data_IF_996587787087
#
_entry.id   IF_996587787087
#
_cell.length_a   1.000
_cell.length_b   1.000
_cell.length_c   1.000
_cell.angle_alpha   90.00
_cell.angle_beta   90.00
_cell.angle_gamma   90.00
#
_symmetry.space_group_name_H-M   'P 1'
#
loop_
_entity.id
_entity.type
_entity.pdbx_description
1 polymer ?
#
# COMPACT_ATOMS: atom_id res chain seq x y z
N UNK A 1 9.88 8.86 -11.54
CA UNK A 1 10.31 7.58 -11.15
C UNK A 1 8.66 7.40 -10.88
N UNK A 2 7.86 6.02 -11.28
CA UNK A 2 6.76 5.24 -11.41
C UNK A 2 7.30 3.59 -10.38
N UNK A 3 6.83 3.07 -9.48
CA UNK A 3 7.19 2.44 -8.95
C UNK A 3 5.64 1.69 -8.61
N UNK A 4 4.94 0.48 -9.43
CA UNK A 4 3.98 -0.27 -9.23
C UNK A 4 3.94 -1.17 -8.74
N UNK A 5 3.19 -1.43 -7.42
CA UNK A 5 2.56 -2.54 -6.27
C UNK A 5 3.56 -1.96 -5.25
N UNK A 6 3.85 -0.69 -4.65
CA UNK A 6 4.99 -0.27 -4.11
C UNK A 6 5.05 -0.68 -2.44
N UNK A 7 3.94 -1.57 -2.27
CA UNK A 7 3.66 -2.30 -0.59
C UNK A 7 5.15 -3.33 -0.21
N UNK A 8 5.79 -3.71 -1.20
CA UNK A 8 7.23 -4.54 -1.08
C UNK A 8 8.63 -3.47 -1.05
N UNK A 9 8.29 -2.31 -1.18
CA UNK A 9 9.34 -1.59 -0.96
C UNK A 9 8.93 -0.60 0.14
N UNK A 10 9.06 -1.44 1.12
CA UNK A 10 8.46 -0.77 3.21
C UNK A 10 9.86 -1.07 3.57
N UNK A 11 10.28 -0.63 4.70
CA UNK A 11 11.39 -0.30 5.27
C UNK A 11 10.60 -1.29 6.73
N UNK A 12 11.45 -2.83 6.51
CA UNK A 12 11.17 -3.36 7.37
C UNK A 12 12.40 -3.53 8.36
N UNK A 13 12.04 -3.46 9.96
CA UNK A 13 13.11 -3.21 11.11
C UNK A 13 13.80 -5.21 11.00
N UNK A 14 14.75 -5.02 11.94
CA UNK A 14 15.74 -5.50 11.82
C UNK A 14 15.58 -7.55 11.53
N UNK A 15 14.72 -7.82 11.59
CA UNK A 15 13.72 -8.90 11.52
C UNK A 15 13.06 -9.26 9.92
N UNK A 16 13.23 -8.33 9.14
CA UNK A 16 12.72 -8.46 7.89
C UNK A 16 13.69 -9.45 6.95
N UNK A 17 13.64 -10.29 6.10
CA UNK A 17 14.47 -10.32 4.89
C UNK A 17 15.09 -9.80 4.13
N UNK A 18 15.93 -10.53 3.55
CA UNK A 18 16.92 -9.91 2.39
C UNK A 18 16.38 -9.59 1.02
N UNK A 19 15.65 -9.97 0.44
CA UNK A 19 15.10 -9.54 -0.76
C UNK A 19 14.13 -8.32 -0.67
N UNK A 20 13.55 -8.44 0.73
CA UNK A 20 12.78 -7.04 0.90
C UNK A 20 13.93 -5.73 1.34
N UNK A 21 14.61 -5.59 1.86
CA UNK A 21 15.77 -5.27 2.54
C UNK A 21 16.22 -4.29 0.93
N UNK A 22 16.44 -5.17 0.00
CA UNK A 22 17.30 -4.93 -1.64
C UNK A 22 15.93 -4.05 -2.01
N UNK A 23 14.70 -4.25 -2.17
CA UNK A 23 13.97 -3.74 -2.73
C UNK A 23 13.81 -2.18 -2.16
N UNK A 24 13.76 -2.11 -0.28
CA UNK A 24 13.59 -0.74 -0.16
C UNK A 24 15.10 -0.19 -0.52
N UNK A 25 16.24 -0.48 -0.70
CA UNK A 25 17.38 0.24 -0.51
C UNK A 25 17.33 0.42 -2.43
N UNK A 26 17.11 -0.29 -3.34
CA UNK A 26 16.18 -0.12 -4.40
C UNK A 26 15.15 1.21 -4.55
N UNK A 27 14.65 1.16 -3.72
CA UNK A 27 13.64 2.58 -3.78
C UNK A 27 13.98 3.76 -3.23
N UNK A 28 15.15 3.57 -2.31
CA UNK A 28 16.00 4.78 -1.56
C UNK A 28 16.79 5.17 -3.08
N UNK A 29 17.28 4.58 -3.43
CA UNK A 29 18.08 5.15 -4.87
C UNK A 29 17.59 5.96 -5.48
N UNK A 30 16.46 5.19 -5.99
CA UNK A 30 15.92 5.46 -7.41
C UNK A 30 14.98 6.87 -6.96
N UNK A 31 14.31 7.22 -5.37
CA UNK A 31 13.80 8.68 -5.13
C UNK A 31 14.70 9.44 -4.96
N UNK A 32 16.15 8.95 -4.79
CA UNK A 32 17.11 10.43 -4.43
C UNK A 32 17.81 11.03 -5.83
N UNK A 33 17.52 10.05 -7.06
CA UNK A 33 18.23 9.96 -8.76
C UNK A 33 16.74 10.90 -9.62
N UNK A 34 15.71 11.16 -8.87
CA UNK A 34 14.49 11.19 -9.64
C UNK A 34 13.97 12.78 -9.26
N UNK A 35 13.14 13.57 -9.96
CA UNK A 35 13.20 14.64 -9.77
C UNK A 35 11.55 14.42 -9.70
N UNK A 36 11.03 13.22 -9.12
CA UNK A 36 9.59 12.99 -8.80
C UNK A 36 9.49 11.78 -8.78
N UNK A 37 8.45 11.02 -7.58
CA UNK A 37 8.45 9.65 -7.12
C UNK A 37 6.69 9.81 -7.18
N UNK A 38 6.39 8.49 -7.97
CA UNK A 38 5.03 8.38 -8.06
C UNK A 38 5.16 6.81 -7.38
N UNK A 39 4.12 6.56 -6.34
CA UNK A 39 4.33 5.23 -6.04
C UNK A 39 2.55 4.71 -6.37
N UNK A 40 2.50 4.15 -6.69
CA UNK A 40 1.06 3.01 -6.84
C UNK A 40 1.27 1.87 -6.06
N UNK A 41 -0.02 1.78 -5.12
CA UNK A 41 -0.64 0.42 -4.14
C UNK A 41 -2.05 0.50 -4.30
N UNK A 42 -2.76 -0.66 -3.76
CA UNK A 42 -4.05 -0.68 -3.72
C UNK A 42 -4.19 -1.09 -2.48
N UNK A 43 -2.77 -1.46 -1.55
CA UNK A 43 -2.74 -1.61 0.07
C UNK A 43 -1.71 -1.16 0.37
N UNK A 44 -1.34 0.24 0.97
CA UNK A 44 -0.22 0.72 1.05
C UNK A 44 -0.20 0.60 2.75
N UNK A 45 -0.89 -0.18 3.35
CA UNK A 45 -0.99 -0.62 4.99
C UNK A 45 -1.37 -1.92 4.75
N UNK A 46 0.01 -2.97 5.35
CA UNK A 46 -0.54 -4.36 5.77
C UNK A 46 -1.35 -4.42 7.02
N UNK A 47 -1.66 -2.95 8.01
CA UNK A 47 -1.88 -3.07 9.24
C UNK A 47 -0.41 -2.83 10.34
N UNK A 48 0.32 -2.74 9.72
CA UNK A 48 1.59 -2.28 10.19
C UNK A 48 2.21 -0.79 9.73
N UNK A 49 1.93 0.33 11.14
CA UNK A 49 1.83 1.80 10.49
C UNK A 49 3.29 2.42 10.35
N UNK A 50 4.28 1.54 10.65
CA UNK A 50 5.68 1.82 10.16
C UNK A 50 6.20 1.60 8.29
N UNK A 51 5.45 0.71 8.60
CA UNK A 51 5.42 0.11 6.47
C UNK A 51 4.89 1.26 5.56
N UNK A 52 3.66 1.80 6.06
CA UNK A 52 3.04 3.13 5.17
C UNK A 52 4.24 4.24 5.56
N UNK A 53 4.32 4.15 7.20
CA UNK A 53 5.67 5.55 7.06
C UNK A 53 6.83 5.81 6.44
N UNK A 54 7.39 4.17 5.95
CA UNK A 54 8.39 4.29 4.88
C UNK A 54 8.25 4.56 3.92
N UNK A 55 6.93 4.36 3.00
CA UNK A 55 6.20 4.62 1.83
C UNK A 55 6.23 5.86 1.70
N UNK A 56 6.12 6.75 2.91
CA UNK A 56 5.70 8.56 2.95
C UNK A 56 7.19 9.33 3.04
N UNK A 57 7.78 8.46 3.42
CA UNK A 57 9.05 8.91 4.18
C UNK A 57 10.09 8.97 2.45
N UNK A 58 9.81 7.51 1.73
CA UNK A 58 10.61 7.73 0.24
C UNK A 58 9.76 9.22 -0.56
N UNK A 59 8.86 9.45 -0.25
CA UNK A 59 8.39 10.67 -1.24
C UNK A 59 8.63 11.76 -0.06
N UNK A 60 8.14 12.35 0.42
CA UNK A 60 8.97 13.20 1.17
C UNK A 60 9.70 13.33 2.51
N UNK A 61 11.33 13.04 2.32
CA UNK A 61 12.13 12.58 3.32
C UNK A 61 11.96 13.94 4.43
N UNK A 62 11.60 14.93 4.20
CA UNK A 62 11.07 15.85 5.66
C UNK A 62 10.21 15.88 6.55
N UNK A 63 8.94 14.42 6.10
CA UNK A 63 7.78 14.58 7.25
C UNK A 63 8.65 13.65 8.03
N UNK A 64 10.09 12.99 8.33
CA UNK A 64 10.13 12.52 9.24
C UNK A 64 10.65 13.45 10.18
N UNK A 65 9.45 13.03 11.65
CA UNK A 65 9.93 14.03 12.77
C UNK A 65 10.84 13.50 13.93
N UNK A 66 11.05 12.39 14.07
CA UNK A 66 12.24 11.33 15.12
C UNK A 66 11.51 11.12 16.30
N UNK A 67 10.10 11.41 15.50
CA UNK A 67 8.80 10.68 16.97
C UNK A 67 8.24 9.83 15.77
N UNK A 68 7.82 8.79 17.01
CA UNK A 68 7.02 7.76 16.34
C UNK A 68 5.59 7.70 15.73
N UNK A 69 5.64 7.38 14.25
CA UNK A 69 4.26 7.24 14.12
C UNK A 69 4.24 9.13 13.44
N UNK A 70 3.84 8.95 11.75
CA UNK A 70 3.11 9.91 10.44
C UNK A 70 1.99 10.63 11.40
N UNK A 71 1.49 11.50 11.17
CA UNK A 71 0.56 11.61 11.56
C UNK A 71 -0.06 12.07 10.24
N UNK A 72 -1.37 11.40 10.09
CA UNK A 72 -2.23 12.09 9.11
C UNK A 72 -2.11 13.09 8.35
N UNK A 73 -2.50 14.04 9.29
CA UNK A 73 -2.08 15.37 8.45
C UNK A 73 -1.20 15.71 8.14
N UNK A 74 0.01 15.22 7.94
CA UNK A 74 1.45 16.12 7.33
C UNK A 74 1.53 15.30 6.09
N UNK A 75 1.09 13.89 5.49
CA UNK A 75 1.27 13.37 4.55
C UNK A 75 -0.26 13.05 3.92
N UNK A 76 -1.08 13.94 4.48
CA UNK A 76 -2.34 13.93 3.29
C UNK A 76 -2.23 14.75 2.17
N UNK A 77 -1.41 15.64 1.83
CA UNK A 77 -1.16 16.87 0.22
C UNK A 77 -0.30 15.32 -0.50
N UNK A 78 0.32 14.03 0.25
CA UNK A 78 1.11 13.77 -0.74
C UNK A 78 0.21 12.53 -1.18
N UNK A 79 -1.04 11.82 -0.13
CA UNK A 79 -1.30 11.12 -0.97
C UNK A 79 -3.12 11.07 -1.24
N UNK A 80 -3.24 10.54 -2.64
CA UNK A 80 -4.40 10.49 -3.24
C UNK A 80 -5.21 9.32 -3.13
N UNK A 81 -6.28 8.75 -2.42
CA UNK A 81 -7.46 7.70 -1.90
C UNK A 81 -8.40 7.58 -2.42
N UNK A 82 -8.92 6.65 -3.38
CA UNK A 82 -10.50 6.61 -4.04
C UNK A 82 -10.86 5.31 -3.14
N UNK A 83 -12.10 5.06 -2.90
CA UNK A 83 -12.76 4.14 -2.51
C UNK A 83 -13.60 3.88 -3.67
N UNK A 84 -13.78 3.18 -4.34
CA UNK A 84 -14.70 2.05 -5.32
C UNK A 84 -16.10 3.09 -5.08
N UNK A 85 -16.82 3.49 -3.55
CA UNK A 85 -17.78 4.22 -3.35
C UNK A 85 -18.11 5.59 -3.21
N UNK A 86 -16.92 5.80 -3.58
CA UNK A 86 -16.90 7.70 -3.97
C UNK A 86 -16.61 7.93 -5.54
N UNK A 87 -16.78 6.80 -6.31
CA UNK A 87 -16.32 7.38 -7.73
C UNK A 87 -18.01 7.45 -8.00
N UNK A 88 -17.96 8.17 -8.40
CA UNK A 88 -19.48 8.11 -9.44
C UNK A 88 -19.11 8.66 -10.93
N UNK A 89 -20.59 8.70 -11.26
CA UNK A 89 -20.42 9.03 -13.25
C UNK A 89 -20.13 10.97 -13.03
N UNK A 90 -19.69 11.33 -13.94
CA UNK A 90 -19.39 12.54 -13.89
C UNK A 90 -20.73 13.63 -14.35
N UNK A 91 -21.72 12.70 -15.50
CA UNK A 91 -23.12 13.39 -15.97
C UNK A 91 -23.96 13.27 -15.08
N UNK A 92 -24.26 11.94 -14.69
CA UNK A 92 -25.34 11.14 -14.44
C UNK A 92 -25.39 11.66 -12.09
N UNK A 93 -24.35 11.49 -11.80
CA UNK A 93 -23.85 11.60 -10.48
C UNK A 93 -23.99 10.21 -10.20
N UNK A 94 -24.62 8.93 -10.34
CA UNK A 94 -24.88 7.69 -9.94
C UNK A 94 -23.39 7.19 -10.00
N UNK A 95 -23.38 6.05 -8.92
CA UNK A 95 -22.15 5.55 -8.03
C UNK A 95 -21.55 4.44 -9.50
N UNK A 96 -20.24 4.54 -9.98
CA UNK A 96 -19.78 3.87 -10.85
C UNK A 96 -20.13 2.30 -10.58
N UNK A 97 -19.57 1.98 -9.86
CA UNK A 97 -19.88 0.45 -8.79
C UNK A 97 -20.79 -0.27 -7.95
N UNK A 98 -20.96 -1.04 -8.76
CA UNK A 98 -22.18 -2.06 -8.41
C UNK A 98 -22.02 -2.75 -6.71
N UNK A 99 -23.08 -2.46 -6.27
CA UNK A 99 -23.00 -3.09 -4.97
C UNK A 99 -22.82 -4.27 -4.73
N UNK A 100 -21.57 -4.59 -3.72
CA UNK A 100 -21.49 -6.44 -3.45
C UNK A 100 -22.40 -7.09 -3.27
N UNK A 101 -22.38 -7.83 -4.39
CA UNK A 101 -23.20 -9.44 -3.86
C UNK A 101 -22.15 -10.38 -3.63
N UNK A 102 -22.84 -11.05 -2.89
CA UNK A 102 -21.68 -11.84 -2.11
C UNK A 102 -23.08 -13.33 -2.57
N UNK A 103 -21.84 -14.35 -3.14
CA UNK A 103 -22.81 -15.70 -3.54
C UNK A 103 -22.39 -16.65 -3.16
N UNK A 104 -22.75 -17.38 -1.50
CA UNK A 104 -22.05 -18.24 -1.36
C UNK A 104 -21.79 -19.57 -2.01
N UNK A 105 -20.89 -19.97 -1.92
CA UNK A 105 -20.31 -21.39 -2.64
C UNK A 105 -19.95 -22.19 -1.59
N UNK A 106 -20.81 -23.63 -1.89
CA UNK A 106 -20.53 -24.76 -0.82
C UNK A 106 -19.21 -25.24 -1.43
N UNK A 107 -18.42 -25.25 -1.07
CA UNK A 107 -16.83 -26.59 -1.10
C UNK A 107 -17.06 -27.64 -0.18
N UNK A 108 -17.15 -28.88 -0.92
CA UNK A 108 -17.30 -30.60 -0.75
C UNK A 108 -15.30 -30.49 0.27
N UNK A 109 -15.51 -30.39 1.41
CA UNK A 109 -14.00 -30.60 1.92
C UNK A 109 -13.98 -32.71 1.82
N UNK A 110 -12.90 -32.59 1.02
CA UNK A 110 -12.18 -34.17 0.59
C UNK A 110 -10.85 -33.95 1.26
N UNK A 111 -10.84 -34.73 2.33
CA UNK A 111 -10.10 -35.09 3.15
C UNK A 111 -8.96 -35.42 2.59
N UNK A 112 -7.75 -35.28 2.19
CA UNK A 112 -6.89 -36.22 1.65
C UNK A 112 -6.31 -37.51 2.39
N UNK A 113 -5.47 -38.12 1.25
CA UNK A 113 -5.11 -39.54 1.88
C UNK A 113 -4.34 -39.41 3.13
N UNK A 114 -4.94 -39.50 4.16
CA UNK A 114 -3.88 -39.78 5.22
C UNK A 114 -4.70 -39.27 6.67
N UNK A 115 -5.70 -38.81 7.06
CA UNK A 115 -6.33 -38.82 7.93
C UNK A 115 -7.11 -40.38 8.17
N UNK A 116 -6.51 -41.25 9.23
CA UNK A 116 -6.77 -42.09 10.15
C UNK A 116 -6.70 -42.20 11.59
#
# INVERSE_FOLDING_TARGET
MLLDEAYPCVRLGSSGDWEDSSRWRLAEVLASRCDGLLLLTATPHDGFDPHFDSLVELLEPSLEDGRSGLRAERYRQHVVRWRKKLIKDHETGETLFRTRQVIPQAVVFHPGPGAS
#
